data_IF_918865933640
#
_entry.id   IF_918865933640
#
_cell.length_a   1.000
_cell.length_b   1.000
_cell.length_c   1.000
_cell.angle_alpha   90.00
_cell.angle_beta   90.00
_cell.angle_gamma   90.00
#
_symmetry.space_group_name_H-M   'P 1'
#
loop_
_entity.id
_entity.type
_entity.pdbx_description
1 polymer ?
#
# COMPACT_ATOMS: atom_id res chain seq x y z
N UNK A 1 -10.25 15.39 -15.74
CA UNK A 1 -9.60 15.61 -14.65
C UNK A 1 -10.50 14.34 -13.64
N UNK A 2 -9.37 13.76 -13.48
CA UNK A 2 -9.30 11.92 -12.51
C UNK A 2 -8.70 12.48 -11.20
N UNK A 3 -9.19 12.52 -10.20
CA UNK A 3 -8.92 12.43 -8.97
C UNK A 3 -8.42 10.98 -8.27
N UNK A 4 -7.58 10.69 -9.76
CA UNK A 4 -7.43 9.00 -9.01
C UNK A 4 -5.94 8.79 -8.85
N UNK A 5 -4.83 9.94 -8.89
CA UNK A 5 -3.39 10.03 -9.26
C UNK A 5 -2.74 9.58 -7.78
N UNK A 6 -3.12 10.48 -6.59
CA UNK A 6 -1.92 10.94 -6.07
C UNK A 6 -1.99 9.61 -4.45
N UNK A 7 -3.64 9.17 -4.16
CA UNK A 7 -3.28 8.04 -3.45
C UNK A 7 -3.10 6.74 -3.85
N UNK A 8 -3.26 6.42 -5.36
CA UNK A 8 -3.10 5.26 -6.14
C UNK A 8 -1.18 5.20 -5.97
N UNK A 9 -0.57 5.66 -6.23
CA UNK A 9 0.72 6.26 -5.65
C UNK A 9 1.24 5.41 -4.37
N UNK A 10 0.54 5.91 -3.58
CA UNK A 10 1.14 5.81 -2.09
C UNK A 10 0.43 3.97 -2.19
N UNK A 11 -0.58 4.13 -2.31
CA UNK A 11 -1.14 2.55 -1.91
C UNK A 11 -0.19 1.35 -2.81
N UNK A 12 0.75 1.73 -3.98
CA UNK A 12 1.52 1.12 -4.68
C UNK A 12 2.78 1.29 -4.42
N UNK A 13 3.13 1.96 -3.17
CA UNK A 13 4.47 2.24 -2.60
C UNK A 13 4.03 1.04 -1.78
N UNK A 14 3.17 0.93 -0.81
CA UNK A 14 3.33 0.91 0.55
C UNK A 14 2.97 -0.88 -0.38
N UNK A 15 2.32 -1.35 -1.19
CA UNK A 15 2.31 -2.71 -1.48
C UNK A 15 3.92 -3.49 -1.89
N UNK A 16 4.29 -2.31 -2.98
CA UNK A 16 5.67 -2.92 -3.15
C UNK A 16 6.65 -3.36 -1.83
N UNK A 17 6.55 -2.27 -0.78
CA UNK A 17 7.38 -2.85 -0.02
C UNK A 17 7.05 -3.97 0.92
N UNK A 18 5.90 -4.44 0.70
CA UNK A 18 5.09 -5.55 1.75
C UNK A 18 5.12 -6.55 1.03
N UNK A 19 5.43 -6.74 -0.34
CA UNK A 19 5.92 -7.56 -1.28
C UNK A 19 7.24 -8.36 -1.28
N UNK A 20 8.23 -7.11 -1.00
CA UNK A 20 9.91 -7.57 -0.45
C UNK A 20 9.67 -8.25 0.98
N UNK A 21 9.17 -7.56 2.14
CA UNK A 21 9.10 -7.70 3.75
C UNK A 21 8.13 -8.91 4.10
N UNK A 22 7.28 -8.87 3.11
CA UNK A 22 5.39 -9.86 3.13
C UNK A 22 5.21 -9.38 4.21
N UNK A 23 5.60 -8.45 5.44
CA UNK A 23 4.78 -8.49 6.91
C UNK A 23 5.83 -6.71 7.18
N UNK A 24 5.20 -5.94 7.77
CA UNK A 24 5.97 -4.54 8.16
C UNK A 24 5.00 -4.02 9.43
N UNK A 25 5.48 -3.29 10.48
CA UNK A 25 4.72 -2.99 11.35
C UNK A 25 4.29 -1.54 10.72
N UNK A 26 3.59 -0.88 11.26
CA UNK A 26 2.71 0.82 10.21
C UNK A 26 4.09 1.81 10.67
N UNK A 27 4.53 1.53 11.89
CA UNK A 27 5.89 2.69 12.01
C UNK A 27 6.99 2.50 11.00
N UNK A 28 7.20 1.26 11.07
CA UNK A 28 8.33 1.25 9.68
C UNK A 28 8.46 1.51 8.46
N UNK A 29 6.86 1.02 8.16
CA UNK A 29 6.14 1.54 6.24
C UNK A 29 6.06 2.71 6.61
N UNK A 30 5.61 3.86 7.44
CA UNK A 30 5.61 5.44 7.48
C UNK A 30 6.93 5.86 7.51
N UNK A 31 8.13 5.06 8.09
CA UNK A 31 9.75 5.62 8.31
C UNK A 31 10.48 5.48 7.07
N UNK A 32 9.56 4.09 6.36
CA UNK A 32 10.33 3.83 5.00
C UNK A 32 9.71 4.41 3.83
N UNK A 33 8.74 4.82 3.70
CA UNK A 33 7.69 5.75 2.76
C UNK A 33 7.58 6.97 3.13
N UNK A 34 8.53 7.44 4.35
CA UNK A 34 8.20 9.34 4.67
C UNK A 34 7.82 10.28 3.65
N UNK A 35 8.32 10.01 2.12
CA UNK A 35 7.62 11.00 1.16
C UNK A 35 6.50 11.10 1.29
N UNK A 36 5.61 10.65 1.69
CA UNK A 36 4.22 9.93 1.44
C UNK A 36 3.15 10.20 2.90
N UNK A 37 3.98 10.62 3.59
CA UNK A 37 3.13 11.32 5.19
C UNK A 37 1.99 10.48 5.32
N UNK A 38 2.22 9.12 5.06
CA UNK A 38 1.62 8.09 5.48
C UNK A 38 0.86 7.89 7.19
N UNK A 39 -0.31 8.58 7.22
CA UNK A 39 -1.25 8.17 8.17
C UNK A 39 -1.68 6.59 8.94
N UNK A 40 -2.52 6.65 9.93
CA UNK A 40 -3.07 4.93 10.41
C UNK A 40 -4.37 5.20 9.13
N UNK A 41 -5.11 6.79 9.03
CA UNK A 41 -6.33 6.38 7.87
C UNK A 41 -6.10 6.17 6.62
N UNK A 42 -5.12 6.30 6.16
CA UNK A 42 -4.42 5.71 4.59
C UNK A 42 -4.55 3.93 4.57
N UNK A 43 -4.34 3.16 5.60
CA UNK A 43 -3.67 2.35 5.74
C UNK A 43 -5.35 1.28 5.95
N UNK A 44 -6.14 1.97 6.93
CA UNK A 44 -7.27 1.76 7.16
C UNK A 44 -8.29 1.99 5.77
N UNK A 45 -8.30 2.71 5.02
CA UNK A 45 -9.00 3.00 3.49
C UNK A 45 -7.95 1.75 2.39
N UNK A 46 -7.10 1.33 2.89
CA UNK A 46 -6.40 0.22 1.61
C UNK A 46 -6.71 -1.09 2.48
N UNK A 47 -7.34 -1.53 3.67
CA UNK A 47 -8.06 -2.56 4.55
C UNK A 47 -8.96 -2.74 4.07
N UNK A 48 -9.90 -1.74 3.95
CA UNK A 48 -11.45 -1.31 3.80
C UNK A 48 -11.51 -2.03 2.36
N UNK A 49 -10.46 -1.04 1.35
CA UNK A 49 -10.52 -2.00 0.00
C UNK A 49 -10.24 -3.10 -0.33
N UNK A 50 -9.58 -3.95 1.09
CA UNK A 50 -8.96 -5.31 0.81
C UNK A 50 -7.72 -5.17 0.21
N UNK A 51 -7.15 -4.70 -0.02
CA UNK A 51 -5.50 -4.90 -0.58
C UNK A 51 -4.70 -4.78 0.58
N UNK A 52 -4.17 -4.77 1.94
CA UNK A 52 -3.99 -5.29 3.06
C UNK A 52 -4.59 -5.68 4.31
N UNK A 53 -3.99 -6.48 4.99
CA UNK A 53 -4.96 -6.13 6.52
C UNK A 53 -4.33 -5.84 7.40
N UNK A 54 -4.65 -5.06 8.22
CA UNK A 54 -4.01 -4.80 9.84
C UNK A 54 -4.57 -5.83 11.22
N UNK A 55 -3.11 -5.91 11.70
CA UNK A 55 -3.29 -6.58 12.97
C UNK A 55 -2.88 -5.48 13.97
N UNK A 56 -3.71 -5.58 14.89
CA UNK A 56 -3.13 -4.69 16.61
C UNK A 56 -2.32 -6.27 16.90
N UNK A 57 -1.13 -5.49 17.42
CA UNK A 57 0.21 -6.28 18.14
C UNK A 57 0.66 -5.85 19.10
N UNK A 58 0.32 -5.45 20.26
CA UNK A 58 1.42 -5.09 21.27
C UNK A 58 1.10 -3.44 22.04
N UNK A 59 1.61 -2.61 20.66
CA UNK A 59 1.60 -1.53 20.74
C UNK A 59 1.23 -0.85 19.33
N UNK A 60 1.16 -1.55 18.32
CA UNK A 60 1.01 -1.18 16.66
C UNK A 60 0.45 -2.19 15.61
N UNK A 61 -0.06 -1.63 14.80
CA UNK A 61 -0.78 -2.64 13.63
C UNK A 61 0.62 -3.28 12.45
N UNK A 62 0.27 -4.33 12.90
CA UNK A 62 1.04 -5.26 12.07
C UNK A 62 0.61 -5.45 10.76
N UNK A 63 1.13 -4.89 9.38
CA UNK A 63 0.37 -4.83 8.22
C UNK A 63 1.11 -5.77 7.33
N UNK A 64 -0.34 -6.13 6.15
CA UNK A 64 0.18 -7.56 5.67
C UNK A 64 -0.63 -7.36 4.16
N UNK A 65 -0.04 -7.96 2.99
CA UNK A 65 -0.27 -7.68 1.12
C UNK A 65 -1.41 -9.16 1.93
N UNK A 66 -2.27 -8.57 0.99
CA UNK A 66 -3.91 -9.82 0.54
C UNK A 66 -3.45 -10.56 -0.96
N UNK A 67 -3.99 -11.43 -0.88
CA UNK A 67 -4.10 -11.70 -2.37
C UNK A 67 -4.38 -10.54 -3.49
N UNK A 68 -5.78 -10.18 -2.79
CA UNK A 68 -5.91 -8.95 -3.72
C UNK A 68 -4.90 -7.84 -4.04
N UNK A 69 -4.58 -7.10 -2.94
CA UNK A 69 -3.62 -6.20 -3.15
C UNK A 69 -1.95 -6.56 -3.75
N UNK A 70 -1.73 -7.75 -4.00
CA UNK A 70 -0.90 -8.29 -4.73
C UNK A 70 -1.37 -8.23 -6.55
N UNK A 71 -2.48 -8.76 -6.36
CA UNK A 71 -3.33 -8.82 -8.05
C UNK A 71 -3.49 -7.11 -8.41
N UNK A 72 -4.07 -6.15 -7.59
CA UNK A 72 -3.76 -5.03 -7.76
C UNK A 72 -2.35 -4.11 -8.17
N UNK A 73 -1.19 -4.47 -7.50
CA UNK A 73 -0.08 -3.89 -7.62
C UNK A 73 0.26 -4.24 -8.93
N UNK A 74 0.03 -5.87 -9.62
CA UNK A 74 0.52 -5.93 -11.06
C UNK A 74 0.11 -5.48 -11.64
N UNK A 75 -1.33 -4.88 -11.92
CA UNK A 75 -2.07 -4.11 -12.83
C UNK A 75 -1.92 -2.89 -12.88
N UNK A 76 -1.38 -2.09 -11.66
CA UNK A 76 -1.14 -0.79 -11.46
C UNK A 76 0.47 -0.73 -12.30
N UNK A 77 1.02 -1.42 -11.55
CA UNK A 77 2.34 -1.72 -12.82
C UNK A 77 2.07 -2.19 -14.46
N UNK A 78 1.32 -2.37 -14.83
CA UNK A 78 0.92 -3.10 -16.44
C UNK A 78 0.43 -1.94 -17.26
N UNK A 79 -0.23 -1.10 -16.56
CA UNK A 79 -0.90 0.65 -16.79
C UNK A 79 0.14 1.33 -16.92
N UNK A 80 0.49 1.46 -16.12
CA UNK A 80 1.91 2.27 -16.18
C UNK A 80 3.28 2.15 -17.16
N UNK A 81 3.22 0.86 -17.39
CA UNK A 81 3.70 0.49 -18.61
C UNK A 81 3.36 0.62 -20.04
N UNK A 82 1.95 0.47 -20.30
CA UNK A 82 0.83 0.71 -21.08
C UNK A 82 0.88 2.56 -21.82
N UNK A 83 1.52 3.21 -21.12
CA UNK A 83 1.16 4.62 -21.75
C UNK A 83 2.93 4.94 -22.43
N UNK A 84 3.14 3.74 -22.78
CA UNK A 84 4.21 4.20 -23.10
C UNK A 84 4.55 3.58 -24.92
N UNK A 85 3.69 3.89 -25.94
CA UNK A 85 3.71 3.80 -27.45
C UNK A 85 2.70 4.40 -27.74
#
# INVERSE_FOLDING_TARGET
MRAIDDSSVKYAAVLRLLQIWKQLPESDLSRMLRQYYLITDDFREMEDQGLLTMTFVGDEYLINTTTLGRLWLEQYSSEGNSNVI
#
